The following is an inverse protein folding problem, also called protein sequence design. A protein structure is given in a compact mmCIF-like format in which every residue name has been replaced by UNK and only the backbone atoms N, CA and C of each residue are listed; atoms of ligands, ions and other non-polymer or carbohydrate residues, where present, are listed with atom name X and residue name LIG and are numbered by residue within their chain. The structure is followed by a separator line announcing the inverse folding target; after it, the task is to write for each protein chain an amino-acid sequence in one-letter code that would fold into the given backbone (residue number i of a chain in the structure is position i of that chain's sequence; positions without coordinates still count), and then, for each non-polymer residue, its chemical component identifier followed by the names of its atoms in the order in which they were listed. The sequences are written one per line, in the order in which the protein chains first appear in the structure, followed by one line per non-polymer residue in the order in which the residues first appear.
data_IF_162676578252
#
_entry.id   IF_162676578252
#
_cell.length_a   1.000
_cell.length_b   1.000
_cell.length_c   1.000
_cell.angle_alpha   90.00
_cell.angle_beta   90.00
_cell.angle_gamma   90.00
#
_symmetry.space_group_name_H-M   'P 1'
#
loop_
_entity.id
_entity.type
_entity.pdbx_description
1 polymer ?
#
# COMPACT_ATOMS: atom_id res chain seq x y z
N UNK A 1 -44.18 -33.54 -9.30
CA UNK A 1 -45.18 -33.39 -8.87
C UNK A 1 -45.56 -33.68 -7.58
N UNK A 2 -45.86 -33.44 -6.45
CA UNK A 2 -47.23 -32.45 -6.60
C UNK A 2 -46.78 -31.25 -5.79
N UNK A 3 -48.14 -30.68 -5.65
CA UNK A 3 -48.38 -29.23 -5.60
C UNK A 3 -48.34 -29.33 -3.58
N UNK A 4 -48.08 -28.03 -3.73
CA UNK A 4 -49.16 -27.21 -2.43
C UNK A 4 -47.96 -27.37 -1.28
N UNK A 5 -48.13 -25.72 -0.17
CA UNK A 5 -49.11 -24.72 -0.22
C UNK A 5 -48.66 -23.62 0.77
N UNK A 6 -48.64 -22.36 0.02
CA UNK A 6 -48.80 -21.58 1.25
C UNK A 6 -49.34 -21.57 2.85
N UNK A 7 -48.48 -20.59 3.07
CA UNK A 7 -49.01 -19.76 3.98
C UNK A 7 -48.47 -18.55 5.11
N UNK A 8 -49.03 -17.48 4.72
CA UNK A 8 -47.95 -16.16 5.07
C UNK A 8 -48.59 -15.89 6.88
N UNK A 9 -47.94 -14.70 7.87
CA UNK A 9 -48.31 -13.93 8.45
C UNK A 9 -46.48 -12.97 9.05
N UNK A 10 -46.80 -11.62 8.89
CA UNK A 10 -47.24 -10.76 9.79
C UNK A 10 -47.37 -10.87 11.16
N UNK A 11 -46.97 -10.22 11.93
CA UNK A 11 -46.64 -8.73 11.76
C UNK A 11 -45.97 -8.11 13.27
N UNK A 12 -45.77 -6.62 13.26
CA UNK A 12 -45.69 -5.79 14.11
C UNK A 12 -44.92 -6.10 15.36
N UNK A 13 -44.05 -4.77 15.57
CA UNK A 13 -44.29 -3.82 15.83
C UNK A 13 -43.17 -2.85 17.29
N UNK A 14 -42.20 -1.95 17.01
CA UNK A 14 -42.65 -0.46 17.64
C UNK A 14 -42.09 0.46 18.03
N UNK A 15 -41.13 1.42 17.85
CA UNK A 15 -40.59 2.49 18.47
C UNK A 15 -39.34 2.81 19.45
N UNK A 16 -38.96 3.87 19.85
CA UNK A 16 -38.85 5.03 19.98
C UNK A 16 -37.43 5.61 19.86
N UNK A 17 -37.50 7.28 18.91
CA UNK A 17 -36.32 7.82 19.34
C UNK A 17 -36.55 8.26 20.81
N UNK A 18 -34.79 9.45 20.41
CA UNK A 18 -35.03 9.91 21.29
C UNK A 18 -33.75 11.28 21.09
N UNK A 19 -34.29 12.04 20.94
CA UNK A 19 -33.63 13.52 20.43
C UNK A 19 -33.02 14.37 21.83
N UNK A 20 -32.06 15.38 21.46
CA UNK A 20 -31.98 16.44 22.27
C UNK A 20 -30.86 16.45 22.97
N UNK A 21 -30.48 17.89 22.50
CA UNK A 21 -28.80 18.76 22.93
C UNK A 21 -28.65 19.28 24.24
N UNK A 22 -28.12 19.37 25.41
CA UNK A 22 -26.97 20.78 25.50
C UNK A 22 -26.23 21.06 26.29
N UNK A 23 -25.67 22.21 25.85
CA UNK A 23 -24.49 22.81 26.65
C UNK A 23 -24.39 23.43 27.96
N UNK A 24 -23.10 23.67 28.81
CA UNK A 24 -22.95 24.57 29.48
C UNK A 24 -21.56 24.21 30.28
N UNK A 25 -20.94 25.77 30.41
CA UNK A 25 -19.27 25.56 30.68
C UNK A 25 -19.57 26.03 32.15
N UNK A 26 -18.34 25.92 32.98
CA UNK A 26 -17.46 26.11 33.98
C UNK A 26 -15.96 25.81 33.88
N UNK A 27 -15.16 26.86 34.21
CA UNK A 27 -14.11 26.93 34.91
C UNK A 27 -13.25 25.96 36.27
N UNK A 28 -12.18 25.40 36.00
CA UNK A 28 -10.86 26.23 37.34
C UNK A 28 -9.44 26.10 37.34
N UNK A 29 -8.66 26.91 37.78
CA UNK A 29 -7.57 27.01 37.36
C UNK A 29 -6.72 26.99 39.00
N UNK A 30 -5.62 26.20 38.98
CA UNK A 30 -4.15 26.41 39.30
C UNK A 30 -3.01 25.36 39.25
N UNK A 31 -2.24 25.25 38.46
CA UNK A 31 -0.87 25.02 38.88
C UNK A 31 -0.49 24.66 40.10
N UNK A 32 0.55 23.56 39.37
CA UNK A 32 1.87 23.20 40.01
C UNK A 32 2.82 22.46 39.23
N UNK A 33 3.91 22.78 39.03
CA UNK A 33 4.86 22.19 38.02
C UNK A 33 5.65 21.16 38.90
N UNK A 34 6.46 20.23 37.79
CA UNK A 34 7.22 19.99 37.79
C UNK A 34 7.82 19.46 36.55
N UNK A 35 9.01 19.71 36.05
CA UNK A 35 9.75 19.71 34.77
C UNK A 35 10.36 17.81 34.68
N UNK A 36 10.28 17.78 33.12
CA UNK A 36 11.61 16.87 32.62
C UNK A 36 11.33 16.74 31.62
N UNK A 37 11.96 17.28 30.40
CA UNK A 37 12.60 17.40 29.39
C UNK A 37 12.00 16.52 27.89
N UNK A 38 11.53 17.02 27.14
CA UNK A 38 11.27 16.63 25.63
C UNK A 38 12.16 17.60 25.20
N UNK A 39 12.94 17.84 24.01
CA UNK A 39 13.69 18.45 23.24
C UNK A 39 12.70 19.10 22.07
N UNK A 40 12.77 20.14 22.05
CA UNK A 40 11.86 20.24 21.00
C UNK A 40 12.03 20.33 19.32
N UNK A 41 10.84 20.52 18.40
CA UNK A 41 11.19 20.17 17.53
C UNK A 41 11.35 21.30 16.06
N UNK A 42 12.72 21.41 16.07
CA UNK A 42 13.52 22.01 15.57
C UNK A 42 13.07 22.05 13.72
N UNK A 43 12.28 23.29 13.72
CA UNK A 43 12.14 24.09 12.41
C UNK A 43 11.45 23.60 10.99
N UNK A 44 10.82 24.02 10.77
CA UNK A 44 10.26 24.16 9.02
C UNK A 44 11.68 24.31 8.18
N UNK A 45 11.36 23.15 6.84
CA UNK A 45 11.83 23.87 6.04
C UNK A 45 10.56 23.05 4.81
N UNK A 46 10.12 24.10 4.01
CA UNK A 46 8.96 24.17 2.87
C UNK A 46 10.19 23.40 1.75
N UNK A 47 9.93 21.88 1.56
CA UNK A 47 10.79 21.76 0.64
C UNK A 47 9.71 21.86 -0.57
N UNK A 48 10.52 22.99 -1.50
CA UNK A 48 9.27 22.96 -3.03
C UNK A 48 8.79 21.94 -3.73
N UNK A 49 7.79 22.19 -4.33
CA UNK A 49 7.39 21.65 -5.67
C UNK A 49 8.37 21.19 -6.52
N UNK A 50 9.39 20.11 -6.41
CA UNK A 50 10.68 20.09 -7.26
C UNK A 50 9.80 19.45 -8.24
N UNK A 51 9.60 20.49 -9.46
CA UNK A 51 9.72 19.88 -11.00
C UNK A 51 10.16 18.73 -11.25
N UNK A 52 9.32 18.07 -12.42
CA UNK A 52 9.56 16.84 -13.16
C UNK A 52 11.32 17.00 -13.56
N UNK A 53 12.51 16.00 -13.50
CA UNK A 53 13.64 16.57 -13.35
C UNK A 53 14.28 15.31 -14.34
N UNK A 54 13.28 14.19 -14.70
CA UNK A 54 13.27 13.20 -16.19
C UNK A 54 12.42 13.37 -17.06
N UNK A 55 11.97 13.75 -17.80
CA UNK A 55 10.98 14.17 -18.52
C UNK A 55 10.60 12.42 -19.77
N UNK A 56 11.52 12.14 -19.47
CA UNK A 56 11.87 10.81 -20.35
C UNK A 56 11.24 9.55 -19.56
N UNK A 57 11.63 9.96 -18.21
CA UNK A 57 10.97 8.55 -17.41
C UNK A 57 9.60 7.85 -17.74
N UNK A 58 9.69 6.57 -18.14
CA UNK A 58 8.06 5.67 -18.39
C UNK A 58 7.48 5.54 -17.24
N UNK A 59 6.31 6.13 -17.71
CA UNK A 59 5.26 6.50 -16.36
C UNK A 59 4.33 5.66 -16.54
N UNK A 60 3.87 4.78 -15.95
CA UNK A 60 2.53 3.41 -16.16
C UNK A 60 1.25 3.67 -15.01
N UNK A 61 0.21 4.24 -15.42
CA UNK A 61 -0.94 4.40 -14.65
C UNK A 61 -2.10 3.08 -14.80
N UNK A 62 -1.85 1.78 -13.83
CA UNK A 62 -2.71 0.63 -13.85
C UNK A 62 -3.76 1.17 -12.98
N UNK A 63 -4.82 0.65 -13.69
CA UNK A 63 -6.22 0.55 -12.68
C UNK A 63 -6.08 -0.84 -12.18
N UNK A 64 -5.93 -1.58 -11.76
CA UNK A 64 -5.92 -3.02 -11.76
C UNK A 64 -4.68 -3.55 -11.35
N UNK A 65 -4.14 -4.45 -10.41
CA UNK A 65 -2.83 -5.56 -10.10
C UNK A 65 -2.86 -6.65 -11.56
N UNK A 66 -4.01 -6.79 -12.44
CA UNK A 66 -3.91 -7.74 -13.20
C UNK A 66 -3.27 -7.08 -15.14
N UNK A 67 -3.84 -5.57 -14.67
CA UNK A 67 -3.04 -4.84 -15.51
C UNK A 67 -1.62 -4.53 -15.02
N UNK A 68 -1.15 -4.77 -13.95
CA UNK A 68 0.27 -3.95 -13.76
C UNK A 68 1.10 -4.91 -13.95
N UNK A 69 0.45 -6.71 -13.47
CA UNK A 69 1.02 -7.99 -13.60
C UNK A 69 1.33 -8.03 -15.18
N UNK A 70 0.47 -8.02 -16.20
CA UNK A 70 0.19 -7.83 -17.68
C UNK A 70 1.60 -7.10 -18.04
N UNK A 71 2.04 -5.63 -17.23
CA UNK A 71 2.97 -4.84 -17.99
C UNK A 71 4.17 -5.45 -17.91
N UNK A 72 4.46 -5.81 -16.05
CA UNK A 72 5.86 -6.36 -16.22
C UNK A 72 5.80 -7.55 -16.74
N UNK A 73 4.82 -8.78 -16.85
CA UNK A 73 5.04 -9.74 -17.97
C UNK A 73 5.90 -9.45 -19.40
N UNK A 74 5.38 -8.48 -20.25
CA UNK A 74 5.69 -7.86 -21.17
C UNK A 74 6.96 -6.82 -21.07
N UNK A 75 7.39 -6.60 -20.50
CA UNK A 75 8.48 -5.25 -20.09
C UNK A 75 9.36 -5.43 -19.04
N UNK A 76 9.47 -6.66 -17.88
CA UNK A 76 10.17 -6.56 -16.92
C UNK A 76 11.49 -7.07 -17.32
N UNK A 77 11.68 -7.03 -18.45
CA UNK A 77 13.55 -7.89 -19.29
C UNK A 77 13.52 -6.38 -20.17
N UNK A 78 13.06 -5.45 -20.36
CA UNK A 78 12.84 -4.78 -21.82
C UNK A 78 13.37 -3.46 -20.90
N UNK A 79 12.66 -2.86 -20.12
CA UNK A 79 12.58 -1.83 -19.16
C UNK A 79 13.49 -1.83 -18.17
N UNK A 80 14.66 -0.77 -17.61
CA UNK A 80 15.58 -0.48 -17.06
C UNK A 80 14.63 0.50 -15.68
N UNK A 81 13.88 0.91 -16.01
CA UNK A 81 12.64 1.72 -14.73
C UNK A 81 11.44 2.27 -15.13
N UNK A 82 10.36 2.05 -14.41
CA UNK A 82 8.44 2.75 -14.26
C UNK A 82 8.55 3.37 -13.30
N UNK A 83 7.53 4.44 -13.31
CA UNK A 83 7.06 5.45 -12.53
C UNK A 83 5.55 4.83 -12.42
N UNK A 84 5.07 4.12 -11.34
CA UNK A 84 3.92 3.72 -11.57
C UNK A 84 3.40 4.90 -10.69
N UNK A 85 1.98 5.71 -11.07
CA UNK A 85 0.86 6.37 -10.89
C UNK A 85 0.25 6.12 -10.29
N UNK A 86 -0.54 6.01 -9.16
CA UNK A 86 -1.50 5.98 -8.03
C UNK A 86 -2.45 6.89 -7.55
N UNK A 87 -3.55 6.39 -7.56
CA UNK A 87 -4.18 7.48 -7.03
C UNK A 87 -4.16 7.43 -4.78
N UNK A 88 -3.87 8.00 -4.40
CA UNK A 88 -3.54 8.28 -2.69
C UNK A 88 -4.77 8.04 -2.27
N UNK A 89 -4.73 7.95 -0.99
CA UNK A 89 -5.74 7.19 -0.31
C UNK A 89 -6.90 8.35 -0.04
N UNK A 90 -6.61 9.45 0.23
CA UNK A 90 -7.39 10.65 0.37
C UNK A 90 -7.92 11.25 -0.84
N UNK A 91 -7.50 10.54 -2.06
CA UNK A 91 -8.23 11.53 -3.55
C UNK A 91 -9.29 11.22 -3.67
N UNK A 92 -10.15 12.42 -4.23
CA UNK A 92 -11.73 12.60 -4.38
C UNK A 92 -11.96 11.72 -5.50
N UNK A 93 -11.73 10.35 -5.42
CA UNK A 93 -12.06 8.94 -6.49
C UNK A 93 -12.41 7.94 -5.48
N UNK A 94 -13.47 7.27 -7.11
CA UNK A 94 -13.80 6.15 -6.22
C UNK A 94 -12.93 5.14 -5.63
N UNK A 95 -13.56 4.21 -4.65
CA UNK A 95 -12.25 3.52 -3.57
C UNK A 95 -11.70 2.41 -4.52
N UNK A 96 -12.22 1.99 -5.69
CA UNK A 96 -12.06 1.16 -6.59
C UNK A 96 -10.56 1.20 -7.36
N UNK A 97 -10.40 2.89 -7.51
CA UNK A 97 -9.44 3.23 -8.03
C UNK A 97 -8.20 3.47 -7.17
N UNK A 98 -8.59 3.34 -5.86
CA UNK A 98 -7.10 3.50 -4.64
C UNK A 98 -6.55 2.30 -5.15
N UNK A 99 -5.42 2.29 -5.69
CA UNK A 99 -4.29 1.16 -6.17
C UNK A 99 -3.75 0.79 -4.53
N UNK A 100 -3.78 -0.23 -3.65
CA UNK A 100 -3.02 -0.45 -2.88
C UNK A 100 -1.40 -0.63 -2.46
N UNK A 101 -1.00 -0.54 -1.49
CA UNK A 101 0.49 -0.63 -1.65
C UNK A 101 1.09 -1.86 -2.09
N UNK A 102 0.36 -3.04 -1.16
CA UNK A 102 0.87 -4.66 -1.32
C UNK A 102 0.69 -5.07 -2.66
N UNK A 103 -0.78 -4.54 -3.12
CA UNK A 103 -0.85 -4.72 -4.90
C UNK A 103 -0.48 -4.13 -6.05
N UNK A 104 0.76 -2.90 -6.00
CA UNK A 104 2.19 -2.33 -6.36
C UNK A 104 3.05 -3.53 -6.35
N UNK A 105 3.31 -4.05 -5.15
CA UNK A 105 4.95 -4.30 -4.57
C UNK A 105 4.95 -5.83 -4.84
N UNK A 106 3.54 -6.61 -4.40
CA UNK A 106 3.63 -8.17 -4.52
C UNK A 106 4.15 -8.58 -6.50
N UNK A 107 3.22 -7.71 -7.14
CA UNK A 107 3.34 -8.05 -8.63
C UNK A 107 5.00 -8.08 -8.78
N UNK A 108 5.44 -6.72 -8.58
CA UNK A 108 7.03 -6.50 -8.83
C UNK A 108 7.80 -7.33 -8.50
N UNK A 109 7.95 -7.66 -6.89
CA UNK A 109 8.67 -9.09 -6.48
C UNK A 109 8.63 -10.22 -7.15
N UNK A 110 7.63 -10.41 -7.59
CA UNK A 110 7.12 -11.94 -8.24
C UNK A 110 8.58 -11.60 -9.39
N UNK A 111 8.23 -10.44 -10.28
CA UNK A 111 9.34 -10.66 -11.72
C UNK A 111 10.40 -9.68 -11.34
N UNK A 112 11.02 -10.00 -10.00
CA UNK A 112 12.07 -9.07 -9.30
C UNK A 112 12.75 -7.98 -9.08
N UNK A 113 11.55 -7.16 -9.30
CA UNK A 113 11.65 -5.37 -9.50
C UNK A 113 11.09 -4.98 -7.73
N UNK A 114 11.32 -4.12 -7.78
CA UNK A 114 11.78 -3.22 -6.47
C UNK A 114 11.23 -1.73 -6.38
N UNK A 115 10.53 -1.18 -5.05
CA UNK A 115 9.93 0.13 -5.39
C UNK A 115 11.33 0.75 -4.22
N UNK A 116 11.42 1.80 -4.88
CA UNK A 116 13.04 2.47 -4.62
C UNK A 116 12.22 3.52 -4.37
N UNK A 117 11.35 5.24 -4.77
CA UNK A 117 11.29 6.37 -4.30
C UNK A 117 9.63 6.49 -5.09
N UNK A 118 9.31 7.29 -3.95
CA UNK A 118 7.91 7.85 -3.80
C UNK A 118 8.03 9.18 -4.59
N UNK A 119 7.14 9.61 -4.98
CA UNK A 119 6.86 11.51 -5.49
C UNK A 119 5.73 11.56 -5.51
N UNK A 120 5.08 12.58 -4.67
CA UNK A 120 3.87 13.20 -4.95
C UNK A 120 3.62 14.08 -6.48
N UNK A 121 2.70 13.97 -7.01
CA UNK A 121 2.49 14.48 -8.68
C UNK A 121 1.71 15.72 -7.97
N UNK A 122 0.48 15.42 -7.55
CA UNK A 122 -0.62 16.38 -7.34
C UNK A 122 -1.65 16.44 -5.80
N UNK A 123 -2.18 16.45 -5.51
CA UNK A 123 -2.75 16.52 -4.08
C UNK A 123 -3.72 15.11 -4.18
N UNK A 124 -3.79 14.30 -5.23
CA UNK A 124 -4.81 13.02 -5.29
C UNK A 124 -3.86 12.40 -6.06
N UNK A 125 -2.97 12.21 -7.06
CA UNK A 125 -2.29 11.07 -7.60
C UNK A 125 -0.92 11.25 -6.60
N UNK A 126 -0.07 10.54 -6.53
CA UNK A 126 1.42 10.04 -6.40
C UNK A 126 1.98 8.68 -7.14
N UNK A 127 3.49 9.01 -7.21
CA UNK A 127 4.15 7.77 -7.79
C UNK A 127 5.16 7.26 -7.29
N UNK A 128 5.46 6.14 -7.70
CA UNK A 128 6.36 5.55 -7.02
C UNK A 128 7.09 4.45 -7.79
N UNK A 129 8.68 5.11 -7.61
CA UNK A 129 9.37 4.62 -8.78
C UNK A 129 10.14 2.82 -8.50
N UNK A 130 9.77 1.98 -9.85
CA UNK A 130 10.04 0.69 -9.57
C UNK A 130 11.21 0.54 -10.73
N UNK A 131 12.39 -0.32 -9.99
CA UNK A 131 13.45 -0.91 -10.94
C UNK A 131 13.84 -2.40 -10.68
N UNK A 132 14.27 -3.03 -11.79
CA UNK A 132 14.83 -4.21 -11.49
C UNK A 132 15.68 -4.28 -10.52
N UNK A 133 15.91 -5.40 -9.69
CA UNK A 133 16.53 -5.63 -8.73
C UNK A 133 18.21 -5.88 -9.15
N UNK A 134 19.29 -5.56 -8.59
CA UNK A 134 21.02 -6.27 -8.95
C UNK A 134 20.77 -7.00 -8.11
N UNK A 135 21.35 -8.52 -8.86
CA UNK A 135 21.40 -9.43 -7.82
C UNK A 135 22.77 -9.73 -6.89
N UNK A 136 23.45 -8.62 -6.77
CA UNK A 136 24.56 -8.41 -5.19
C UNK A 136 23.74 -7.53 -4.11
N UNK A 137 22.75 -7.07 -4.11
CA UNK A 137 21.63 -6.33 -3.28
C UNK A 137 21.31 -7.36 -2.20
N UNK A 138 21.51 -6.58 -0.80
CA UNK A 138 20.50 -6.90 0.11
C UNK A 138 19.20 -6.92 0.14
N UNK A 139 18.31 -7.89 0.35
CA UNK A 139 17.34 -8.01 0.42
C UNK A 139 16.60 -7.65 1.96
N UNK A 140 15.75 -6.35 1.83
CA UNK A 140 14.96 -5.98 3.40
C UNK A 140 14.27 -7.15 3.83
N UNK A 141 14.28 -6.91 5.56
CA UNK A 141 13.35 -7.87 6.02
C UNK A 141 11.96 -7.93 5.43
N UNK A 142 11.45 -6.66 5.50
CA UNK A 142 9.93 -6.26 4.86
C UNK A 142 9.54 -7.24 3.35
N UNK A 143 10.95 -7.35 3.02
CA UNK A 143 10.92 -7.71 1.47
C UNK A 143 10.97 -9.48 1.18
N UNK A 144 11.67 -9.96 2.44
CA UNK A 144 11.99 -11.76 2.64
C UNK A 144 10.58 -11.78 3.07
N UNK A 145 10.00 -11.00 3.86
CA UNK A 145 8.58 -11.84 4.78
C UNK A 145 7.43 -12.09 3.38
N UNK A 146 7.58 -10.65 2.25
CA UNK A 146 6.72 -11.00 1.45
C UNK A 146 6.76 -11.47 0.67
N UNK A 147 8.12 -12.47 0.12
CA UNK A 147 8.64 -13.37 -0.84
C UNK A 147 8.21 -14.51 -0.31
N UNK A 148 8.41 -14.69 1.27
CA UNK A 148 8.00 -16.11 1.80
C UNK A 148 6.52 -16.42 1.75
N UNK A 149 5.79 -15.56 1.94
CA UNK A 149 4.52 -15.14 1.78
C UNK A 149 4.15 -15.80 -0.12
N UNK A 150 4.46 -15.13 -0.93
CA UNK A 150 4.36 -15.10 -2.58
C UNK A 150 4.88 -16.57 -3.10
N UNK A 151 6.11 -16.71 -2.26
CA UNK A 151 6.80 -18.69 -2.44
C UNK A 151 5.84 -19.85 -1.92
N UNK A 152 4.88 -19.30 -0.38
CA UNK A 152 4.03 -20.12 -0.32
C UNK A 152 2.88 -20.24 -1.10
N UNK A 153 2.24 -18.97 -1.39
CA UNK A 153 1.02 -19.39 -2.22
C UNK A 153 1.67 -19.22 -3.39
N UNK A 154 2.56 -19.58 -4.26
CA UNK A 154 2.80 -20.32 -5.70
C UNK A 154 3.05 -19.16 -6.50
N UNK A 155 3.17 -17.91 -5.85
CA UNK A 155 2.74 -16.62 -7.20
C UNK A 155 4.00 -16.53 -7.90
N UNK A 156 5.20 -16.73 -7.08
CA UNK A 156 6.98 -16.33 -7.36
C UNK A 156 7.04 -16.43 -8.87
N UNK A 157 7.39 -15.80 -9.76
CA UNK A 157 7.73 -16.40 -10.97
C UNK A 157 9.53 -16.68 -11.33
N UNK A 158 9.74 -17.09 -12.44
CA UNK A 158 10.91 -17.70 -12.43
C UNK A 158 12.07 -16.37 -12.83
N UNK A 159 11.18 -14.98 -13.12
CA UNK A 159 12.33 -14.09 -13.09
C UNK A 159 12.41 -13.30 -11.98
N UNK A 160 11.66 -13.58 -10.84
CA UNK A 160 11.95 -12.99 -9.47
C UNK A 160 12.70 -14.06 -8.90
N UNK A 161 12.62 -15.33 -9.08
CA UNK A 161 13.71 -16.12 -8.24
C UNK A 161 15.24 -16.46 -9.22
N UNK A 162 15.03 -15.77 -10.46
CA UNK A 162 16.79 -15.66 -10.84
C UNK A 162 17.13 -14.43 -10.44
N UNK A 163 16.39 -13.44 -9.53
CA UNK A 163 17.11 -12.18 -9.10
C UNK A 163 17.18 -12.39 -7.48
N UNK A 164 17.09 -14.08 -6.83
CA UNK A 164 17.30 -13.72 -5.67
C UNK A 164 18.81 -15.04 -5.72
N UNK A 165 19.59 -14.80 -4.82
CA UNK A 165 20.93 -15.45 -4.51
C UNK A 165 20.55 -16.55 -3.60
N UNK A 166 21.41 -17.23 -3.86
CA UNK A 166 21.24 -18.41 -2.95
C UNK A 166 21.12 -18.18 -1.23
N UNK A 167 21.82 -17.47 -0.62
CA UNK A 167 21.86 -16.40 0.24
C UNK A 167 20.39 -16.49 0.94
N UNK A 168 19.90 -15.26 0.04
CA UNK A 168 18.48 -14.82 0.06
C UNK A 168 17.87 -15.71 0.23
N UNK A 169 17.92 -16.94 -0.91
CA UNK A 169 16.57 -18.10 -0.73
C UNK A 169 16.84 -18.53 0.97
N UNK A 170 18.06 -19.02 1.21
CA UNK A 170 18.34 -20.26 2.45
C UNK A 170 17.71 -18.84 3.43
N UNK A 171 18.25 -17.57 3.51
CA UNK A 171 17.50 -16.35 4.57
C UNK A 171 15.72 -16.87 4.21
N UNK A 172 15.67 -16.57 3.64
CA UNK A 172 13.89 -16.59 3.71
C UNK A 172 13.04 -17.74 3.79
N UNK A 173 13.78 -18.44 3.92
CA UNK A 173 13.25 -20.30 4.02
C UNK A 173 13.28 -20.28 5.73
N UNK A 174 14.80 -19.96 6.51
CA UNK A 174 14.96 -19.69 7.49
C UNK A 174 14.20 -18.56 8.58
N UNK A 175 13.64 -17.89 7.70
CA UNK A 175 12.49 -16.77 8.22
C UNK A 175 11.15 -17.73 9.21
N UNK A 176 11.63 -17.66 10.47
CA UNK A 176 10.61 -17.95 11.17
C UNK A 176 9.66 -17.27 11.16
N UNK A 177 8.40 -18.34 10.92
CA UNK A 177 6.76 -17.52 10.87
C UNK A 177 6.54 -16.64 12.38
N UNK A 178 6.80 -15.41 12.92
CA UNK A 178 6.21 -14.47 13.93
C UNK A 178 5.25 -14.89 13.83
N UNK A 179 4.74 -15.73 14.86
CA UNK A 179 3.27 -15.94 15.81
C UNK A 179 2.77 -14.98 16.12
#
# INVERSE_FOLDING_TARGET
MPVSTRRKSEQTILTSANDTKNKTSAKRKVVETDEISAKEPSTKKQKKTTKITNPDALKYHPKSREEWEQWLKDNHKKETEVWLVYYKKNAKCDPKEIFPYNDRVEPALCYGWIDSTARGIDNEKASLRFTPRKDSSNWSLPNKKRVKSLMARGLMTEAGFARMTDQVRKEIEELKECE
#
